data_IF_182846412195
#
_entry.id   IF_182846412195
#
_cell.length_a   1.000
_cell.length_b   1.000
_cell.length_c   1.000
_cell.angle_alpha   90.00
_cell.angle_beta   90.00
_cell.angle_gamma   90.00
#
_symmetry.space_group_name_H-M   'P 1'
#
loop_
_entity.id
_entity.type
_entity.pdbx_description
1 polymer ?
#
# COMPACT_ATOMS: atom_id res chain seq x y z
N UNK A 1 11.59 -10.21 -9.66
CA UNK A 1 10.32 -10.74 -8.98
C UNK A 1 10.07 -12.64 -9.06
N UNK A 2 11.06 -13.22 -8.34
CA UNK A 2 11.20 -14.68 -8.31
C UNK A 2 10.08 -15.78 -7.73
N UNK A 3 9.16 -14.58 -6.28
CA UNK A 3 8.71 -14.97 -5.54
C UNK A 3 7.07 -15.73 -6.11
N UNK A 4 6.16 -16.37 -5.61
CA UNK A 4 5.23 -17.01 -6.35
C UNK A 4 4.24 -15.30 -5.31
N UNK A 5 2.83 -15.47 -5.81
CA UNK A 5 1.84 -14.22 -5.66
C UNK A 5 1.75 -14.36 -4.02
N UNK A 6 1.61 -15.82 -3.92
CA UNK A 6 1.34 -15.83 -2.38
C UNK A 6 2.25 -15.42 -1.48
N UNK A 7 3.40 -15.04 -1.50
CA UNK A 7 4.49 -14.62 -1.03
C UNK A 7 4.52 -13.31 -0.89
N UNK A 8 4.27 -12.40 -1.87
CA UNK A 8 4.05 -10.97 -2.71
C UNK A 8 2.81 -10.45 -1.21
N UNK A 9 1.61 -11.83 -1.09
CA UNK A 9 0.85 -10.85 -0.54
C UNK A 9 0.85 -11.28 0.94
N UNK A 10 1.91 -11.82 1.21
CA UNK A 10 2.24 -11.88 2.54
C UNK A 10 2.77 -11.55 3.19
N UNK A 11 4.18 -11.01 2.79
CA UNK A 11 5.52 -9.93 2.55
C UNK A 11 5.22 -8.98 3.67
N UNK A 12 4.33 -8.03 3.16
CA UNK A 12 3.71 -6.55 3.97
C UNK A 12 3.15 -7.08 5.55
N UNK A 13 2.50 -7.99 5.72
CA UNK A 13 2.03 -8.34 6.53
C UNK A 13 3.01 -8.95 7.68
N UNK A 14 3.91 -9.48 7.10
CA UNK A 14 4.74 -10.03 8.05
C UNK A 14 5.81 -8.74 8.77
N UNK A 15 6.01 -7.63 7.59
CA UNK A 15 6.63 -6.65 8.35
C UNK A 15 5.96 -5.95 8.98
N UNK A 16 4.23 -5.63 8.85
CA UNK A 16 3.63 -5.31 9.30
C UNK A 16 4.19 -5.87 11.49
N UNK A 17 4.04 -7.03 11.21
CA UNK A 17 4.25 -7.88 12.64
C UNK A 17 5.19 -7.54 13.37
N UNK A 18 6.32 -7.07 12.55
CA UNK A 18 7.81 -6.84 13.50
C UNK A 18 7.45 -5.29 13.43
N UNK A 19 6.80 -4.41 12.62
CA UNK A 19 6.65 -2.98 13.39
C UNK A 19 5.50 -3.42 14.43
N UNK A 20 5.22 -3.50 14.56
CA UNK A 20 4.00 -3.72 16.16
C UNK A 20 4.63 -4.65 17.04
N UNK A 21 5.57 -4.91 16.91
CA UNK A 21 6.46 -5.68 17.84
C UNK A 21 7.17 -4.70 18.51
N UNK A 22 8.18 -3.97 17.30
CA UNK A 22 8.37 -2.39 18.05
C UNK A 22 7.53 -1.59 18.78
N UNK A 23 6.84 -1.14 17.96
CA UNK A 23 5.56 -0.30 18.77
C UNK A 23 5.08 -0.72 19.81
N UNK A 24 4.74 -1.87 20.19
CA UNK A 24 4.23 -2.01 21.37
C UNK A 24 4.73 -2.71 22.66
N UNK A 25 5.97 -3.61 22.27
CA UNK A 25 7.06 -4.27 23.13
C UNK A 25 8.11 -3.07 23.39
N UNK A 26 8.74 -2.48 22.41
CA UNK A 26 9.90 -1.78 22.72
C UNK A 26 9.09 -0.25 23.13
N UNK A 27 8.18 0.02 22.57
CA UNK A 27 7.57 1.42 22.65
C UNK A 27 8.36 2.32 21.90
N UNK A 28 8.26 1.87 20.86
CA UNK A 28 9.81 2.91 20.10
C UNK A 28 8.45 3.59 18.66
N UNK A 29 8.92 4.61 18.62
CA UNK A 29 8.69 5.27 16.69
C UNK A 29 9.46 4.49 15.53
N UNK A 30 8.20 3.67 14.91
CA UNK A 30 9.00 2.99 13.67
C UNK A 30 8.49 3.40 12.50
N UNK A 31 9.92 3.23 11.44
CA UNK A 31 9.47 4.40 10.58
C UNK A 31 9.44 2.96 9.19
N UNK A 32 8.61 2.55 8.95
CA UNK A 32 7.50 1.73 7.91
C UNK A 32 8.21 2.15 6.43
N UNK A 33 8.38 1.63 5.25
CA UNK A 33 8.51 1.82 4.38
C UNK A 33 8.31 0.54 3.34
N UNK A 34 7.07 0.68 2.41
CA UNK A 34 6.38 -0.15 1.73
C UNK A 34 6.82 0.13 0.19
N UNK A 35 7.41 -0.22 -0.47
CA UNK A 35 7.52 -0.17 -2.24
C UNK A 35 7.42 -1.80 -2.70
N UNK A 36 6.43 -2.03 -3.49
CA UNK A 36 5.25 -1.07 -3.86
C UNK A 36 3.86 -1.87 -3.42
N UNK A 37 2.98 -0.58 -2.36
CA UNK A 37 1.83 -1.02 -2.02
C UNK A 37 0.91 -1.82 -3.12
N UNK A 38 0.92 -1.42 -4.29
CA UNK A 38 0.26 -1.65 -5.58
C UNK A 38 0.64 -3.63 -6.09
N UNK A 39 2.24 -3.86 -5.30
CA UNK A 39 2.07 -5.22 -5.54
C UNK A 39 1.59 -6.61 -4.65
N UNK A 40 1.13 -5.45 -3.72
CA UNK A 40 0.04 -6.16 -2.72
C UNK A 40 -1.06 -6.63 -2.90
N UNK A 41 -1.79 -5.72 -4.00
CA UNK A 41 -3.22 -5.58 -4.78
C UNK A 41 -2.78 -6.66 -5.63
N UNK A 42 -1.77 -6.37 -6.95
CA UNK A 42 -1.65 -7.30 -7.54
C UNK A 42 -1.28 -8.77 -7.55
N UNK A 43 -0.68 -9.14 -6.21
CA UNK A 43 -0.69 -10.60 -5.73
C UNK A 43 -1.70 -10.80 -5.07
N UNK A 44 -2.92 -10.25 -4.64
CA UNK A 44 -4.12 -10.43 -4.48
C UNK A 44 -5.07 -10.53 -5.53
N UNK A 45 -5.35 -10.28 -6.45
CA UNK A 45 -5.99 -10.36 -7.54
C UNK A 45 -5.24 -11.32 -8.62
N UNK A 46 -3.96 -12.09 -8.35
CA UNK A 46 -3.49 -12.98 -9.09
C UNK A 46 -4.47 -14.33 -8.10
N UNK A 47 -4.07 -13.98 -6.92
CA UNK A 47 -4.80 -15.65 -6.15
C UNK A 47 -5.77 -15.39 -6.31
N UNK A 48 -6.80 -14.18 -5.67
CA UNK A 48 -8.14 -14.55 -6.12
C UNK A 48 -8.55 -15.26 -7.20
N UNK A 49 -7.49 -14.55 -8.43
CA UNK A 49 -7.85 -15.92 -10.24
C UNK A 49 -7.76 -17.02 -9.84
N UNK A 50 -6.86 -17.39 -8.95
CA UNK A 50 -6.45 -18.96 -9.22
C UNK A 50 -7.33 -19.33 -7.90
N UNK A 51 -8.17 -18.79 -6.76
CA UNK A 51 -8.96 -19.71 -6.31
C UNK A 51 -10.52 -19.76 -7.00
N UNK A 52 -10.63 -19.26 -8.08
CA UNK A 52 -11.66 -18.81 -8.66
C UNK A 52 -12.84 -18.15 -8.16
N UNK A 53 -12.42 -16.79 -7.78
CA UNK A 53 -12.93 -15.78 -6.92
C UNK A 53 -13.50 -14.95 -8.82
N UNK A 54 -15.31 -14.79 -8.37
CA UNK A 54 -15.21 -13.41 -9.55
C UNK A 54 -14.29 -12.56 -9.41
N UNK A 55 -14.42 -12.17 -10.44
CA UNK A 55 -13.51 -10.80 -10.22
C UNK A 55 -14.59 -9.72 -10.54
N UNK A 56 -14.02 -8.18 -9.53
CA UNK A 56 -14.23 -6.78 -9.45
C UNK A 56 -14.33 -6.38 -10.37
N UNK A 57 -14.18 -4.84 -10.08
CA UNK A 57 -14.24 -3.17 -10.93
C UNK A 57 -12.31 -4.17 -11.84
N UNK A 58 -12.72 -3.60 -13.21
CA UNK A 58 -11.05 -3.59 -13.85
C UNK A 58 -10.10 -5.15 -13.96
N UNK A 59 -10.92 -6.37 -12.47
CA UNK A 59 -10.15 -7.51 -12.81
C UNK A 59 -9.92 -7.91 -11.37
N UNK A 60 -9.68 -6.84 -10.21
CA UNK A 60 -9.06 -6.93 -9.16
C UNK A 60 -9.80 -8.15 -8.58
N UNK A 61 -9.17 -8.39 -7.16
CA UNK A 61 -10.37 -9.06 -5.85
C UNK A 61 -11.57 -8.31 -5.75
N UNK A 62 -12.62 -9.24 -5.48
CA UNK A 62 -13.59 -8.99 -5.04
C UNK A 62 -13.46 -8.24 -2.76
N UNK A 63 -12.36 -8.41 -2.91
CA UNK A 63 -11.73 -8.78 -1.25
C UNK A 63 -10.99 -7.18 -1.54
N UNK A 64 -10.51 -7.14 -2.77
CA UNK A 64 -10.04 -5.82 -2.27
C UNK A 64 -9.94 -4.34 -1.25
N UNK A 65 -10.83 -4.12 -0.85
CA UNK A 65 -11.03 -3.02 -0.11
C UNK A 65 -10.65 -3.47 1.53
N UNK A 66 -11.61 -4.81 2.03
CA UNK A 66 -11.06 -5.23 3.29
C UNK A 66 -10.00 -5.53 3.18
N UNK A 67 -9.14 -5.99 2.04
CA UNK A 67 -7.52 -6.23 2.47
C UNK A 67 -6.92 -5.35 2.45
N UNK A 68 -7.13 -4.41 2.12
CA UNK A 68 -6.12 -2.80 2.10
C UNK A 68 -6.62 -2.29 3.51
N UNK A 69 -7.77 -2.03 3.82
CA UNK A 69 -8.39 -1.91 5.04
C UNK A 69 -7.37 -2.44 6.20
N UNK A 70 -7.62 -3.79 6.33
CA UNK A 70 -7.05 -5.05 7.58
C UNK A 70 -5.32 -4.41 7.59
N UNK A 71 -4.96 -4.09 6.58
CA UNK A 71 -3.50 -3.84 6.25
C UNK A 71 -3.10 -2.44 6.53
N UNK A 72 -3.88 -1.31 6.50
CA UNK A 72 -3.56 -0.09 6.50
C UNK A 72 -4.05 0.54 8.26
N UNK A 73 -5.19 -0.42 8.63
CA UNK A 73 -5.51 -0.16 10.12
C UNK A 73 -4.48 0.13 11.14
N UNK A 74 -3.56 -1.14 10.47
CA UNK A 74 -3.12 -1.59 11.63
C UNK A 74 -1.43 -0.56 11.96
N UNK A 75 -1.36 0.23 10.69
CA UNK A 75 -0.67 1.40 10.41
C UNK A 75 -0.79 2.58 11.07
N UNK A 76 -1.03 2.55 12.53
CA UNK A 76 -1.17 3.56 13.32
C UNK A 76 -0.53 4.17 14.58
N UNK A 77 -0.68 5.47 14.73
CA UNK A 77 -0.19 5.82 16.29
C UNK A 77 -1.13 5.17 17.40
N UNK A 78 -0.16 4.43 18.26
CA UNK A 78 -1.03 4.21 19.77
C UNK A 78 -0.88 4.79 20.20
N UNK A 79 -1.04 4.97 22.10
CA UNK A 79 -0.45 5.54 23.53
C UNK A 79 0.87 4.65 23.61
N UNK A 80 1.46 4.25 22.90
CA UNK A 80 2.42 3.14 23.42
C UNK A 80 4.13 3.20 22.49
N UNK A 81 3.44 3.89 21.20
CA UNK A 81 4.54 4.22 19.99
C UNK A 81 3.71 4.62 18.59
N UNK A 82 4.45 5.21 17.84
CA UNK A 82 3.68 5.17 16.78
C UNK A 82 4.82 4.82 15.51
N UNK A 83 3.29 4.16 14.19
CA UNK A 83 4.39 3.39 12.97
C UNK A 83 3.85 4.64 12.43
N UNK A 84 4.69 5.19 11.74
CA UNK A 84 5.31 6.16 10.38
C UNK A 84 5.17 5.24 9.59
N UNK A 85 4.06 5.05 8.39
CA UNK A 85 4.87 4.55 6.98
C UNK A 85 4.59 5.46 5.86
N UNK A 86 5.28 5.03 5.19
CA UNK A 86 5.84 5.91 3.67
C UNK A 86 5.47 4.63 2.73
N UNK A 87 4.71 5.16 1.87
CA UNK A 87 4.14 4.12 1.12
C UNK A 87 4.16 4.41 -0.27
N UNK A 88 4.97 3.77 -1.62
CA UNK A 88 4.94 3.88 -2.44
C UNK A 88 3.58 3.25 -3.59
N UNK A 89 3.28 4.76 -3.89
CA UNK A 89 1.45 3.72 -4.89
C UNK A 89 2.06 3.82 -6.43
N UNK A 90 2.08 2.98 -7.03
CA UNK A 90 2.33 3.22 -8.35
C UNK A 90 0.42 2.70 -8.97
N UNK A 91 0.37 3.81 -9.96
CA UNK A 91 -0.18 4.06 -10.50
C UNK A 91 -0.36 3.68 -12.11
N UNK A 92 -1.20 2.25 -12.25
CA UNK A 92 -1.10 2.08 -13.47
C UNK A 92 -1.30 3.11 -15.11
N UNK A 93 -0.71 2.94 -15.61
CA UNK A 93 -1.38 3.97 -16.62
C UNK A 93 -1.64 5.72 -16.59
N UNK A 94 -1.07 6.16 -15.21
CA UNK A 94 -1.53 7.68 -15.03
C UNK A 94 -2.71 7.45 -14.85
N UNK A 95 -3.82 6.48 -15.16
CA UNK A 95 -5.32 6.75 -14.72
C UNK A 95 -5.29 6.68 -13.05
N UNK A 96 -5.59 8.11 -12.58
CA UNK A 96 -6.42 8.16 -10.94
C UNK A 96 -7.44 7.49 -10.86
N UNK A 97 -8.35 6.77 -11.69
CA UNK A 97 -9.73 6.34 -11.97
C UNK A 97 -9.86 4.70 -11.58
N UNK A 98 -8.27 4.38 -11.80
CA UNK A 98 -8.35 2.87 -11.29
C UNK A 98 -8.73 2.49 -9.84
N UNK A 99 -9.54 1.28 -9.59
CA UNK A 99 -10.10 1.22 -8.27
C UNK A 99 -8.53 1.16 -7.09
N UNK A 100 -7.67 0.59 -7.94
CA UNK A 100 -6.56 0.29 -6.70
C UNK A 100 -5.73 1.90 -6.21
N UNK A 101 -5.76 3.06 -6.64
CA UNK A 101 -5.04 4.36 -6.02
C UNK A 101 -5.92 5.27 -4.90
N UNK A 102 -7.49 4.79 -5.68
CA UNK A 102 -8.62 5.39 -4.72
C UNK A 102 -8.70 4.81 -3.47
N UNK A 103 -8.42 3.25 -3.49
CA UNK A 103 -9.02 2.53 -2.17
C UNK A 103 -7.59 2.96 -0.71
N UNK A 104 -6.43 2.87 -2.11
CA UNK A 104 -5.06 3.64 -0.71
C UNK A 104 -5.35 4.76 -0.11
N UNK A 105 -5.63 5.81 -1.56
CA UNK A 105 -5.77 7.40 -0.93
C UNK A 105 -6.66 7.39 0.67
N UNK A 106 -7.48 6.59 0.42
CA UNK A 106 -8.77 6.56 1.41
C UNK A 106 -7.84 6.34 2.95
N UNK A 107 -6.94 5.99 2.98
CA UNK A 107 -6.37 5.25 4.03
C UNK A 107 -4.77 6.30 3.98
N UNK A 108 -4.66 6.86 3.63
CA UNK A 108 -3.43 7.74 3.65
C UNK A 108 -3.93 9.21 3.98
N UNK A 109 -2.96 9.73 5.47
CA UNK A 109 -2.96 11.01 5.41
C UNK A 109 -2.39 11.90 5.18
N UNK A 110 -1.44 11.40 3.85
CA UNK A 110 -0.72 12.64 3.06
C UNK A 110 -0.27 11.70 2.12
N UNK A 111 -0.52 12.66 0.73
CA UNK A 111 -0.01 12.24 -0.77
C UNK A 111 0.80 12.85 -1.61
N UNK A 112 2.18 12.20 -1.66
CA UNK A 112 2.71 13.29 -2.62
C UNK A 112 2.69 12.65 -3.78
N UNK A 113 2.47 13.28 -4.74
CA UNK A 113 2.59 12.96 -6.23
C UNK A 113 3.64 13.16 -7.14
N UNK A 114 4.28 12.24 -7.87
CA UNK A 114 5.28 12.30 -8.59
C UNK A 114 5.10 12.49 -10.07
N UNK A 115 4.97 13.61 -10.45
CA UNK A 115 4.40 14.14 -12.24
C UNK A 115 6.02 13.40 -12.75
N UNK A 116 5.46 13.04 -13.68
CA UNK A 116 6.37 12.55 -15.30
C UNK A 116 6.95 14.38 -15.60
N UNK A 117 5.80 15.02 -15.51
CA UNK A 117 6.18 16.35 -16.50
C UNK A 117 6.77 17.19 -15.59
N UNK A 118 6.88 16.89 -14.37
CA UNK A 118 7.88 17.74 -13.71
C UNK A 118 9.35 17.32 -13.40
N UNK A 119 9.11 15.73 -13.28
CA UNK A 119 11.03 15.13 -13.82
C UNK A 119 11.26 15.66 -15.51
N UNK A 120 10.44 15.33 -16.35
CA UNK A 120 11.19 15.98 -17.10
C UNK A 120 11.47 17.61 -17.43
N UNK A 121 11.35 18.09 -16.94
CA UNK A 121 11.77 20.18 -16.46
C UNK A 121 12.85 20.17 -15.65
N UNK A 122 13.31 18.50 -15.08
CA UNK A 122 14.08 18.69 -13.71
C UNK A 122 14.05 19.50 -12.77
N UNK A 123 12.89 19.14 -12.57
CA UNK A 123 11.91 19.86 -11.31
C UNK A 123 11.83 18.83 -10.23
N UNK A 124 12.63 18.50 -8.91
CA UNK A 124 12.24 17.86 -8.08
C UNK A 124 11.37 18.86 -6.98
N UNK A 125 9.95 19.22 -7.65
CA UNK A 125 9.27 19.82 -6.73
C UNK A 125 8.01 19.04 -6.05
N UNK A 126 8.44 19.04 -4.49
CA UNK A 126 7.17 18.28 -3.90
C UNK A 126 5.53 19.38 -3.85
N UNK A 127 4.86 18.30 -4.86
CA UNK A 127 3.61 18.88 -3.96
C UNK A 127 2.44 18.02 -3.35
N UNK A 128 2.87 18.82 -1.91
CA UNK A 128 1.96 18.61 -0.88
C UNK A 128 0.03 18.58 -1.11
N UNK A 129 -0.69 17.60 -1.65
CA UNK A 129 -2.53 17.51 -1.33
C UNK A 129 -3.09 17.60 -0.26
N UNK A 130 -3.18 18.73 0.59
CA UNK A 130 -3.90 18.53 1.85
C UNK A 130 -5.36 17.69 1.53
#
# INVERSE_FOLDING_TARGET
MNEPPGAHMRVGLTSLTMAEYFRDVNKQDVLLFIDNIFRFVQAGSEVSSLLGRMPSAVGYQPTLSTEMGSLQEIIASTKKGSITSIQVVYVPADDLTDPAPPTTFAHLDATTILSRGLASKAICSWQRTL
#
